data_IF_394221232606
#
_entry.id   IF_394221232606
#
_cell.length_a   1.000
_cell.length_b   1.000
_cell.length_c   1.000
_cell.angle_alpha   90.00
_cell.angle_beta   90.00
_cell.angle_gamma   90.00
#
_symmetry.space_group_name_H-M   'P 1'
#
loop_
_entity.id
_entity.type
_entity.pdbx_description
1 polymer ?
#
# COMPACT_ATOMS: atom_id res chain seq x y z
N UNK A 1 -8.92 59.42 6.78
CA UNK A 1 -9.41 58.59 5.82
C UNK A 1 -8.96 57.26 5.41
N UNK A 2 -9.52 56.37 6.08
CA UNK A 2 -8.73 54.63 6.23
C UNK A 2 -9.88 54.42 5.80
N UNK A 3 -9.89 52.63 5.04
CA UNK A 3 -9.75 51.58 5.35
C UNK A 3 -10.13 50.58 4.11
N UNK A 4 -9.29 49.68 4.38
CA UNK A 4 -8.42 48.97 3.32
C UNK A 4 -9.55 47.81 3.67
N UNK A 5 -10.05 46.91 2.65
CA UNK A 5 -10.97 45.14 3.03
C UNK A 5 -10.39 44.71 1.83
N UNK A 6 -9.20 43.71 2.49
CA UNK A 6 -9.08 42.46 2.16
C UNK A 6 -9.95 41.29 3.09
N UNK A 7 -11.38 40.49 2.14
CA UNK A 7 -11.55 39.36 2.94
C UNK A 7 -10.82 38.52 2.13
N UNK A 8 -10.30 37.69 3.38
CA UNK A 8 -9.57 36.49 2.92
C UNK A 8 -10.37 35.40 3.57
N UNK A 9 -10.85 34.24 2.43
CA UNK A 9 -11.65 33.76 3.61
C UNK A 9 -10.95 32.02 4.16
N UNK A 10 -11.08 31.54 5.65
CA UNK A 10 -10.45 30.90 6.33
C UNK A 10 -9.80 29.51 5.20
N UNK A 11 -8.97 29.21 5.64
CA UNK A 11 -8.36 28.04 5.53
C UNK A 11 -9.54 26.66 5.71
N UNK A 12 -10.10 26.07 4.61
CA UNK A 12 -11.21 24.62 5.16
C UNK A 12 -10.17 23.90 6.05
N UNK A 13 -10.21 23.67 7.90
CA UNK A 13 -9.71 22.48 8.16
C UNK A 13 -10.15 21.32 7.60
N UNK A 14 -9.16 20.62 7.77
CA UNK A 14 -9.88 18.98 7.67
C UNK A 14 -10.36 18.17 9.13
N UNK A 15 -11.80 17.89 8.67
CA UNK A 15 -12.43 17.59 9.70
C UNK A 15 -11.60 16.26 10.58
N UNK A 16 -10.97 16.75 12.01
CA UNK A 16 -10.73 15.90 12.58
C UNK A 16 -12.19 15.13 13.50
N UNK A 17 -11.96 13.55 13.25
CA UNK A 17 -12.69 12.75 13.57
C UNK A 17 -11.68 11.08 13.82
N UNK A 18 -10.47 11.31 14.22
CA UNK A 18 -9.88 9.99 14.86
C UNK A 18 -8.95 10.68 16.33
N UNK A 19 -10.00 11.12 17.27
CA UNK A 19 -9.06 11.33 18.66
C UNK A 19 -9.85 10.07 19.54
N UNK A 20 -8.82 9.20 19.87
CA UNK A 20 -9.03 8.21 20.48
C UNK A 20 -8.19 8.48 21.32
N UNK A 21 -8.24 8.36 22.80
CA UNK A 21 -7.25 8.77 23.81
C UNK A 21 -6.95 7.47 24.70
N UNK A 22 -5.89 6.53 23.48
CA UNK A 22 -4.89 5.63 23.79
C UNK A 22 -4.35 4.66 23.11
N UNK A 23 -3.35 4.69 23.21
CA UNK A 23 -2.42 4.05 22.21
C UNK A 23 -2.25 4.51 21.11
N UNK A 24 -1.13 4.17 20.14
CA UNK A 24 -0.55 5.22 18.87
C UNK A 24 -1.25 5.51 17.97
N UNK A 25 -1.76 6.78 18.07
CA UNK A 25 -2.09 7.88 16.94
C UNK A 25 -1.66 8.36 15.84
N UNK A 26 -1.03 7.31 14.64
CA UNK A 26 -0.48 7.94 13.70
C UNK A 26 -0.75 9.36 13.55
N UNK A 27 0.03 10.33 13.78
CA UNK A 27 -0.43 11.48 13.65
C UNK A 27 -0.50 11.61 11.70
N UNK A 28 -1.45 11.73 11.42
CA UNK A 28 -2.02 11.29 9.76
C UNK A 28 -1.41 12.84 9.74
N UNK A 29 -1.34 14.12 10.65
CA UNK A 29 -1.11 15.33 10.07
C UNK A 29 0.68 15.73 9.73
N UNK A 30 1.26 14.95 9.49
CA UNK A 30 2.84 14.99 9.52
C UNK A 30 2.92 15.65 7.92
N UNK A 31 2.71 17.07 7.97
CA UNK A 31 3.00 17.97 6.85
C UNK A 31 4.58 17.91 6.27
N UNK A 32 4.86 16.38 5.73
CA UNK A 32 6.16 16.67 4.93
C UNK A 32 6.41 18.17 4.38
N UNK A 33 7.45 18.64 4.18
CA UNK A 33 8.04 19.53 4.01
C UNK A 33 7.92 19.28 1.97
N UNK A 34 7.35 19.85 1.53
CA UNK A 34 6.84 19.89 0.31
C UNK A 34 8.17 20.82 -0.52
N UNK A 35 9.43 20.54 -1.89
CA UNK A 35 10.19 21.97 -1.73
C UNK A 35 9.22 21.86 -3.62
N UNK A 36 9.68 23.22 -3.44
CA UNK A 36 9.62 23.78 -4.63
C UNK A 36 10.29 23.30 -6.03
N UNK A 37 9.31 23.01 -7.07
CA UNK A 37 9.75 22.06 -8.36
C UNK A 37 9.96 20.84 -7.83
N UNK A 38 9.79 20.05 -6.61
CA UNK A 38 10.01 19.22 -6.38
C UNK A 38 9.03 17.57 -6.58
N UNK A 39 8.61 16.35 -7.01
CA UNK A 39 7.21 16.12 -7.22
C UNK A 39 6.59 15.30 -6.61
N UNK A 40 7.03 15.14 -5.36
CA UNK A 40 6.85 14.14 -4.07
C UNK A 40 7.16 15.48 -2.73
N UNK A 41 6.00 15.14 -1.54
CA UNK A 41 6.92 15.66 -0.42
C UNK A 41 7.95 15.24 0.51
N UNK A 42 8.46 15.60 0.99
CA UNK A 42 10.09 14.65 1.37
C UNK A 42 9.02 13.58 3.32
N UNK A 43 10.09 12.43 3.11
CA UNK A 43 9.64 11.55 3.59
C UNK A 43 10.25 11.84 5.72
N UNK A 44 9.66 11.87 6.24
CA UNK A 44 10.11 11.84 7.79
C UNK A 44 9.25 10.64 8.48
N UNK A 45 10.37 10.94 9.75
CA UNK A 45 10.49 9.88 10.52
C UNK A 45 10.69 9.93 11.98
N UNK A 46 9.94 9.42 13.11
CA UNK A 46 10.31 9.96 14.73
C UNK A 46 11.54 9.49 15.15
N UNK A 47 11.72 9.28 16.56
CA UNK A 47 12.67 8.74 17.40
C UNK A 47 12.29 7.28 17.30
N UNK A 48 13.30 6.47 17.58
CA UNK A 48 13.28 4.92 17.26
C UNK A 48 12.48 4.39 18.97
N UNK A 49 11.92 3.51 18.30
CA UNK A 49 11.26 2.73 19.14
C UNK A 49 12.09 1.35 20.12
N UNK A 50 11.61 1.08 21.09
CA UNK A 50 11.82 0.53 22.33
C UNK A 50 11.23 -1.30 22.16
N UNK A 51 12.37 -2.22 21.80
CA UNK A 51 11.80 -3.31 21.57
C UNK A 51 10.57 -3.96 22.89
N UNK A 52 9.98 -4.68 21.89
CA UNK A 52 8.85 -5.87 23.32
C UNK A 52 9.58 -6.95 23.48
N UNK A 53 9.86 -6.55 24.87
CA UNK A 53 10.62 -8.05 25.03
C UNK A 53 9.64 -9.01 25.54
N UNK A 54 9.92 -10.18 25.27
CA UNK A 54 9.12 -11.61 25.30
C UNK A 54 10.21 -12.47 25.93
N UNK A 55 9.94 -12.88 26.94
CA UNK A 55 10.92 -13.49 27.58
C UNK A 55 11.68 -14.90 27.04
N UNK A 56 10.56 -16.02 26.62
CA UNK A 56 10.96 -16.82 25.68
C UNK A 56 10.05 -17.29 24.75
N UNK A 57 10.66 -18.32 22.96
CA UNK A 57 10.08 -18.53 21.94
C UNK A 57 8.50 -18.96 22.05
N UNK A 58 7.92 -19.61 23.57
CA UNK A 58 6.98 -20.07 23.47
C UNK A 58 5.65 -18.96 23.79
N UNK A 59 5.94 -17.88 24.23
CA UNK A 59 5.27 -16.38 24.66
C UNK A 59 5.21 -15.67 23.54
N UNK A 60 6.70 -16.12 22.88
CA UNK A 60 7.02 -15.05 21.36
C UNK A 60 6.07 -16.25 20.19
N UNK A 61 5.82 -16.99 20.12
CA UNK A 61 4.72 -17.78 18.88
C UNK A 61 3.20 -17.32 19.49
N UNK A 62 3.11 -17.29 20.93
CA UNK A 62 1.54 -16.52 21.28
C UNK A 62 1.40 -15.75 20.78
N UNK A 63 2.35 -14.73 20.62
CA UNK A 63 2.57 -13.12 20.29
C UNK A 63 2.22 -13.70 18.82
N UNK A 64 2.87 -13.69 18.08
CA UNK A 64 3.11 -14.28 16.48
C UNK A 64 2.02 -14.47 16.05
N UNK A 65 1.02 -15.72 16.94
CA UNK A 65 -0.35 -16.29 16.95
C UNK A 65 -1.23 -15.36 16.84
N UNK A 66 -1.23 -14.43 17.24
CA UNK A 66 -2.60 -13.66 17.68
C UNK A 66 -2.41 -12.42 16.86
N UNK A 67 -1.32 -12.56 16.80
CA UNK A 67 -0.92 -11.11 16.18
C UNK A 67 -1.57 -11.63 14.28
N UNK A 68 -1.09 -13.17 13.72
CA UNK A 68 -0.78 -13.26 12.54
C UNK A 68 -2.55 -13.59 12.76
N UNK A 69 -3.40 -13.72 13.09
CA UNK A 69 -4.79 -14.44 13.58
C UNK A 69 -5.84 -12.93 13.03
N UNK A 70 -5.05 -11.42 13.54
CA UNK A 70 -5.63 -10.64 13.20
C UNK A 70 -5.43 -9.74 11.74
N UNK A 71 -4.20 -10.38 11.03
CA UNK A 71 -3.90 -9.52 9.71
C UNK A 71 -4.48 -10.51 8.87
N UNK A 72 -4.95 -12.11 9.25
CA UNK A 72 -5.96 -12.90 8.58
C UNK A 72 -7.30 -12.14 8.43
N UNK A 73 -7.92 -12.46 9.35
CA UNK A 73 -8.92 -11.34 9.75
C UNK A 73 -9.30 -10.20 8.55
N UNK A 74 -8.03 -9.28 8.94
CA UNK A 74 -8.20 -8.09 8.12
C UNK A 74 -8.02 -8.55 6.47
N UNK A 75 -7.16 -9.07 6.09
CA UNK A 75 -7.52 -9.42 4.79
C UNK A 75 -8.48 -10.34 4.08
N UNK A 76 -9.21 -10.80 5.30
CA UNK A 76 -10.76 -11.57 4.93
C UNK A 76 -11.82 -10.17 4.68
N UNK A 77 -11.50 -9.33 5.45
CA UNK A 77 -12.20 -8.29 5.46
C UNK A 77 -12.45 -7.31 4.47
N UNK A 78 -11.38 -7.19 3.87
CA UNK A 78 -10.82 -5.46 3.01
C UNK A 78 -10.20 -6.22 1.85
N UNK A 79 -10.62 -5.80 0.65
CA UNK A 79 -9.70 -5.85 -0.71
C UNK A 79 -9.06 -4.59 0.02
N UNK A 80 -7.81 -4.83 -0.97
CA UNK A 80 -6.52 -3.90 -1.73
C UNK A 80 -7.63 -3.26 -2.84
N UNK A 81 -6.86 -1.61 -3.05
CA UNK A 81 -8.25 -0.95 -3.95
C UNK A 81 -7.73 0.61 -3.84
N UNK A 82 -6.53 0.43 -5.20
CA UNK A 82 -5.90 1.17 -5.52
C UNK A 82 -7.13 2.11 -6.46
N UNK A 83 -7.99 0.80 -7.08
CA UNK A 83 -9.11 1.55 -8.53
C UNK A 83 -9.27 3.34 -7.58
N UNK A 84 -9.91 2.40 -6.41
CA UNK A 84 -11.25 3.40 -5.66
C UNK A 84 -10.55 4.90 -5.50
N UNK A 85 -9.63 5.16 -5.02
CA UNK A 85 -8.41 6.28 -4.79
C UNK A 85 -8.04 6.75 -6.49
N UNK A 86 -7.95 6.32 -7.49
CA UNK A 86 -7.58 6.67 -8.67
C UNK A 86 -8.96 7.16 -9.23
N UNK A 87 -10.45 7.13 -9.24
CA UNK A 87 -11.68 7.01 -9.24
C UNK A 87 -12.16 8.04 -8.68
N UNK A 88 -12.26 8.23 -7.14
CA UNK A 88 -12.01 9.81 -6.48
C UNK A 88 -11.36 10.69 -6.70
N UNK A 89 -10.37 10.66 -6.84
CA UNK A 89 -9.30 11.51 -7.21
C UNK A 89 -9.71 12.63 -8.51
N UNK A 90 -10.15 11.41 -9.80
CA UNK A 90 -10.17 11.82 -11.27
C UNK A 90 -11.53 12.53 -10.69
N UNK A 91 -12.64 12.42 -10.29
CA UNK A 91 -13.99 13.10 -9.73
C UNK A 91 -13.89 14.81 -8.93
N UNK A 92 -12.68 14.60 -7.95
CA UNK A 92 -12.55 15.15 -7.66
C UNK A 92 -11.86 17.00 -8.31
N UNK A 93 -10.73 16.02 -9.02
CA UNK A 93 -9.96 17.28 -9.99
C UNK A 93 -11.23 17.88 -10.83
N UNK A 94 -12.15 16.66 -11.56
CA UNK A 94 -12.64 17.35 -12.19
C UNK A 94 -13.72 18.43 -11.98
N UNK A 95 -14.58 18.26 -10.39
CA UNK A 95 -15.49 19.03 -9.67
C UNK A 95 -14.76 20.36 -8.73
N UNK A 96 -13.30 20.33 -9.13
CA UNK A 96 -12.59 21.63 -9.01
C UNK A 96 -12.67 22.29 -10.09
N UNK A 97 -12.62 22.08 -11.58
CA UNK A 97 -12.56 22.68 -12.35
C UNK A 97 -11.57 23.16 -12.69
N UNK A 98 -10.13 22.40 -12.23
CA UNK A 98 -9.06 22.64 -12.30
C UNK A 98 -8.62 21.95 -13.60
N UNK A 99 -7.71 22.68 -14.46
CA UNK A 99 -7.05 21.70 -15.34
C UNK A 99 -5.70 21.82 -15.22
N UNK A 100 -4.62 21.97 -14.41
CA UNK A 100 -3.51 21.62 -14.01
C UNK A 100 -3.39 20.33 -12.86
N UNK A 101 -3.03 19.39 -13.20
CA UNK A 101 -3.44 18.61 -12.53
C UNK A 101 -2.46 18.52 -11.72
N UNK A 102 -1.29 19.14 -11.97
CA UNK A 102 0.05 18.67 -11.12
C UNK A 102 -0.28 20.06 -10.34
N UNK A 103 -0.86 21.27 -10.13
CA UNK A 103 -1.11 22.05 -9.24
C UNK A 103 -2.12 21.18 -8.09
N UNK A 104 -3.21 20.64 -8.88
CA UNK A 104 -4.14 19.99 -7.76
C UNK A 104 -3.78 18.44 -7.11
N UNK A 105 -2.60 18.07 -7.47
CA UNK A 105 -1.95 17.19 -6.82
C UNK A 105 -1.35 17.54 -5.99
N UNK A 106 -0.82 18.50 -5.90
CA UNK A 106 0.12 19.38 -4.78
C UNK A 106 -0.70 19.70 -3.60
N UNK A 107 -1.85 19.94 -4.17
CA UNK A 107 -3.16 20.57 -2.72
C UNK A 107 -3.77 19.78 -2.14
N UNK A 108 -3.93 18.52 -3.63
CA UNK A 108 -4.85 17.34 -2.94
C UNK A 108 -4.57 16.43 -1.37
N UNK A 109 -5.53 15.92 -0.50
CA UNK A 109 -5.05 14.99 0.73
C UNK A 109 -6.00 13.63 0.49
N UNK A 110 -5.04 12.87 0.46
CA UNK A 110 -5.53 11.22 0.15
C UNK A 110 -6.54 11.22 1.01
N UNK A 111 -7.59 11.05 0.98
CA UNK A 111 -8.75 10.64 1.92
C UNK A 111 -8.21 8.52 2.04
N UNK A 112 -8.19 8.61 3.47
CA UNK A 112 -8.23 6.76 3.68
C UNK A 112 -9.96 6.60 4.19
N UNK A 113 -10.11 5.62 3.48
CA UNK A 113 -11.32 4.72 3.60
C UNK A 113 -11.47 3.70 3.65
N UNK A 114 -12.30 2.72 4.14
CA UNK A 114 -12.60 1.50 4.33
C UNK A 114 -12.95 0.99 2.83
N UNK A 115 -13.61 1.60 1.96
CA UNK A 115 -13.61 1.40 0.71
C UNK A 115 -12.68 1.13 -0.54
N UNK A 116 -11.09 1.65 0.29
CA UNK A 116 -10.52 1.90 -0.87
C UNK A 116 -8.86 1.87 -0.05
N UNK A 117 -9.16 1.00 0.95
CA UNK A 117 -7.56 0.54 1.22
C UNK A 117 -6.52 0.13 0.48
N UNK A 118 -5.41 0.80 0.02
CA UNK A 118 -4.27 0.34 -0.19
C UNK A 118 -3.50 0.02 1.32
N UNK A 119 -1.69 -0.22 0.73
CA UNK A 119 -1.05 -0.45 1.70
C UNK A 119 -0.99 0.21 3.31
N UNK A 120 -1.49 1.84 2.89
CA UNK A 120 -1.53 2.75 3.96
C UNK A 120 -2.50 2.44 4.96
N UNK A 121 -4.29 2.05 4.12
CA UNK A 121 -5.19 2.09 4.59
C UNK A 121 -5.12 1.05 5.61
N UNK A 122 -4.85 -0.25 4.45
CA UNK A 122 -4.56 -1.62 5.28
C UNK A 122 -4.00 -1.84 6.72
N UNK A 123 -2.55 -0.75 7.21
CA UNK A 123 -1.81 -0.71 7.53
C UNK A 123 -2.12 -0.25 8.79
N UNK A 124 -2.83 1.20 8.67
CA UNK A 124 -3.39 2.21 9.71
C UNK A 124 -4.37 1.31 10.62
N UNK A 125 -4.92 0.40 9.56
CA UNK A 125 -6.59 -0.46 10.04
C UNK A 125 -6.19 -1.60 11.16
N UNK A 126 -4.84 -2.19 10.54
CA UNK A 126 -4.42 -3.15 11.21
C UNK A 126 -3.75 -2.67 13.04
N UNK A 127 -2.87 -1.63 12.66
CA UNK A 127 -2.79 -0.94 13.54
C UNK A 127 -3.92 -0.85 14.92
N UNK A 128 -5.01 -0.63 14.66
CA UNK A 128 -5.81 -0.21 15.25
C UNK A 128 -6.75 -1.26 15.36
N UNK A 129 -6.65 -2.55 14.80
CA UNK A 129 -7.08 -3.80 15.20
C UNK A 129 -6.42 -4.22 16.20
N UNK A 130 -4.57 -4.12 16.16
CA UNK A 130 -3.62 -4.59 16.80
C UNK A 130 -3.86 -4.19 18.34
N UNK A 131 -4.33 -2.95 18.21
CA UNK A 131 -4.60 -2.19 19.82
C UNK A 131 -5.65 -3.03 20.92
N UNK A 132 -6.27 -3.72 19.97
CA UNK A 132 -7.10 -4.87 20.93
C UNK A 132 -6.71 -5.61 21.82
N UNK A 133 -5.12 -6.53 21.46
CA UNK A 133 -4.40 -6.88 22.20
C UNK A 133 -3.34 -6.14 23.16
N UNK A 134 -3.46 -5.38 23.23
CA UNK A 134 -2.87 -4.51 24.42
C UNK A 134 -3.18 -5.29 25.76
N UNK A 135 -4.37 -5.58 26.35
CA UNK A 135 -4.61 -6.57 27.20
C UNK A 135 -3.82 -7.57 27.47
N UNK A 136 -3.68 -8.71 26.62
CA UNK A 136 -2.91 -9.46 26.30
C UNK A 136 -1.13 -9.49 26.53
N UNK A 137 -0.83 -8.53 25.75
CA UNK A 137 0.38 -8.26 25.22
C UNK A 137 0.63 -6.50 25.78
N UNK A 138 0.77 -6.29 27.29
CA UNK A 138 0.88 -5.08 27.27
C UNK A 138 2.35 -4.88 26.79
N UNK A 139 2.07 -3.09 26.28
CA UNK A 139 3.02 -2.16 25.83
C UNK A 139 3.05 -2.49 24.13
N UNK A 140 2.54 -3.49 23.94
CA UNK A 140 2.31 -3.64 22.08
C UNK A 140 1.96 -2.58 21.22
N UNK A 141 0.72 -2.20 21.73
CA UNK A 141 0.02 -0.84 20.50
C UNK A 141 1.24 0.91 20.85
N UNK A 142 2.23 0.53 22.35
CA UNK A 142 2.61 2.02 21.93
C UNK A 142 4.09 1.42 20.97
N UNK A 143 4.65 0.51 20.66
CA UNK A 143 5.54 -0.12 19.94
C UNK A 143 5.38 -0.28 19.04
N UNK A 144 4.15 -0.54 18.28
CA UNK A 144 3.93 -0.98 16.79
C UNK A 144 4.38 0.51 16.26
N UNK A 145 4.44 0.34 15.14
CA UNK A 145 4.88 1.61 13.64
C UNK A 145 4.99 1.07 12.33
N UNK A 146 4.39 2.26 11.78
CA UNK A 146 4.72 2.02 10.22
C UNK A 146 6.10 2.31 9.92
N UNK A 147 6.24 1.12 9.33
CA UNK A 147 7.91 1.02 8.05
C UNK A 147 7.74 1.44 7.14
N UNK A 148 8.48 2.36 6.14
CA UNK A 148 8.59 2.80 4.70
C UNK A 148 9.53 1.99 3.96
N UNK A 149 9.22 1.56 2.75
CA UNK A 149 9.36 0.86 2.23
C UNK A 149 9.95 1.15 0.61
N UNK A 150 10.59 0.78 -0.11
CA UNK A 150 11.50 1.71 -1.43
C UNK A 150 11.42 -0.28 -2.03
N UNK A 151 11.21 -0.51 -3.02
CA UNK A 151 10.90 -1.12 -3.91
C UNK A 151 11.82 -1.25 -5.29
N UNK A 152 12.60 -2.10 -6.05
CA UNK A 152 12.97 -2.57 -7.25
C UNK A 152 14.61 -1.69 -6.92
N UNK A 153 15.25 -1.63 -5.55
CA UNK A 153 16.66 -1.35 -5.84
C UNK A 153 17.69 -2.13 -6.01
N UNK A 154 18.44 -1.42 -6.97
CA UNK A 154 19.50 -2.21 -7.89
C UNK A 154 20.56 -2.52 -6.63
N UNK A 155 21.46 -1.18 -6.24
CA UNK A 155 22.06 -0.63 -5.21
C UNK A 155 21.78 -0.60 -3.69
N UNK A 156 21.68 -2.39 -3.26
CA UNK A 156 21.32 -2.10 -2.29
C UNK A 156 22.44 -1.16 -0.65
N UNK A 157 23.80 -1.82 -1.50
CA UNK A 157 24.46 -1.12 -0.23
C UNK A 157 25.02 0.54 -0.37
N UNK A 158 24.86 0.96 -1.82
CA UNK A 158 24.28 2.32 -2.17
C UNK A 158 23.57 2.61 -1.20
N UNK A 159 22.35 2.28 -1.37
CA UNK A 159 20.76 3.10 -0.78
C UNK A 159 20.96 2.69 1.31
N UNK A 160 21.62 1.89 1.29
CA UNK A 160 22.19 1.97 3.32
C UNK A 160 22.82 2.16 3.80
N UNK A 161 23.69 3.23 3.31
CA UNK A 161 25.06 3.75 3.62
C UNK A 161 24.83 5.28 4.11
N UNK A 162 23.40 5.77 3.76
CA UNK A 162 23.46 6.86 4.43
C UNK A 162 21.85 6.65 5.63
N UNK A 163 21.71 7.02 6.84
CA UNK A 163 20.16 6.87 6.90
C UNK A 163 19.11 7.90 5.81
N UNK A 164 17.84 7.47 5.79
CA UNK A 164 17.03 7.27 4.61
C UNK A 164 17.11 9.00 4.34
N UNK A 165 17.61 8.83 3.53
CA UNK A 165 17.95 10.04 2.51
C UNK A 165 16.94 10.90 2.77
N UNK A 166 16.75 12.21 3.44
CA UNK A 166 15.55 12.68 3.50
C UNK A 166 15.43 13.89 1.94
N UNK A 167 15.62 13.73 0.99
CA UNK A 167 15.58 13.98 -0.25
C UNK A 167 15.15 12.43 -1.28
N UNK A 168 15.28 11.51 -0.56
CA UNK A 168 15.16 10.28 -1.52
C UNK A 168 13.54 10.05 -1.00
N UNK A 169 13.07 10.23 -2.07
CA UNK A 169 11.47 10.39 -1.67
C UNK A 169 10.44 9.60 -2.42
N UNK A 170 10.86 8.55 -3.16
CA UNK A 170 9.91 7.27 -3.04
C UNK A 170 10.21 6.41 -2.40
N UNK A 171 8.90 6.66 -1.30
CA UNK A 171 8.48 5.58 -0.47
C UNK A 171 7.46 4.65 -0.94
N UNK A 172 7.05 3.74 -2.00
CA UNK A 172 5.88 3.11 -2.85
C UNK A 172 4.97 2.42 -1.68
N UNK A 173 5.59 2.05 -0.64
CA UNK A 173 5.15 0.66 0.12
C UNK A 173 5.41 1.40 1.49
N UNK A 174 4.24 0.55 2.60
CA UNK A 174 4.10 0.70 3.99
C UNK A 174 3.99 -0.62 4.58
N UNK A 175 4.33 -0.64 5.63
CA UNK A 175 4.07 -1.64 6.41
C UNK A 175 4.41 -1.91 7.70
N UNK A 176 3.71 -2.36 8.87
CA UNK A 176 3.69 -2.61 10.17
C UNK A 176 4.86 -3.25 10.76
N UNK A 177 5.77 -2.64 11.84
CA UNK A 177 6.93 -3.37 12.18
C UNK A 177 6.77 -3.17 13.64
N UNK A 178 7.44 -3.72 14.56
CA UNK A 178 7.79 -4.00 16.04
C UNK A 178 8.75 -4.90 16.08
N UNK A 179 10.05 -3.93 16.79
CA UNK A 179 10.75 -4.40 17.53
C UNK A 179 10.77 -5.52 18.80
N UNK A 180 11.39 -6.20 18.56
CA UNK A 180 11.59 -7.76 20.07
C UNK A 180 12.46 -8.39 20.12
N UNK A 181 12.70 -8.32 21.33
CA UNK A 181 13.68 -9.25 21.81
C UNK A 181 12.85 -10.04 22.26
N UNK A 182 13.43 -11.31 21.76
CA UNK A 182 13.35 -13.03 22.26
C UNK A 182 14.16 -14.08 23.37
N UNK A 183 13.77 -13.68 24.44
CA UNK A 183 15.00 -14.19 24.95
C UNK A 183 16.50 -13.88 25.37
N UNK A 184 16.07 -12.46 25.38
CA UNK A 184 17.54 -11.84 25.12
C UNK A 184 17.64 -11.24 23.31
N UNK A 185 17.77 -12.31 22.99
CA UNK A 185 18.11 -12.21 21.58
C UNK A 185 17.24 -10.91 20.53
N UNK A 186 17.70 -9.91 19.79
CA UNK A 186 16.83 -8.77 18.99
C UNK A 186 16.41 -9.05 18.12
N UNK A 187 15.32 -8.75 17.01
CA UNK A 187 14.37 -9.08 16.09
C UNK A 187 13.96 -8.35 16.22
N UNK A 188 12.80 -8.41 14.75
CA UNK A 188 11.74 -7.54 14.15
C UNK A 188 10.59 -8.34 13.37
N UNK A 189 9.78 -8.28 14.30
CA UNK A 189 8.09 -8.61 13.69
C UNK A 189 7.92 -7.95 12.34
N UNK A 190 7.42 -8.25 11.31
CA UNK A 190 7.08 -7.45 10.15
C UNK A 190 5.33 -8.01 9.77
N UNK A 191 4.63 -7.24 9.28
CA UNK A 191 3.45 -7.86 9.01
C UNK A 191 3.15 -6.85 8.01
N UNK A 192 2.72 -7.18 6.46
CA UNK A 192 2.88 -6.61 5.18
C UNK A 192 1.37 -7.15 4.73
N UNK A 193 0.29 -6.19 5.53
CA UNK A 193 -1.34 -6.44 4.67
C UNK A 193 -1.18 -5.81 3.33
N UNK A 194 -0.61 -4.65 2.15
CA UNK A 194 -0.41 -4.15 1.06
C UNK A 194 -0.08 -5.27 0.37
N UNK A 195 0.57 -5.84 0.65
CA UNK A 195 1.29 -7.33 0.09
C UNK A 195 0.77 -8.81 0.31
N UNK A 196 -0.19 -8.52 0.78
CA UNK A 196 -1.46 -9.47 1.71
C UNK A 196 -0.63 -10.83 2.33
N UNK A 197 0.46 -10.22 3.00
CA UNK A 197 1.17 -11.58 3.57
C UNK A 197 0.50 -11.80 4.87
N UNK A 198 -0.08 -13.07 5.17
CA UNK A 198 -1.26 -13.61 5.69
C UNK A 198 -0.70 -13.92 6.74
N UNK A 199 0.77 -13.44 7.11
CA UNK A 199 1.19 -14.53 8.15
C UNK A 199 2.48 -13.16 9.14
N UNK A 200 2.40 -13.99 10.20
CA UNK A 200 3.82 -13.09 10.60
C UNK A 200 5.09 -13.32 10.22
N UNK A 201 6.23 -12.32 9.81
CA UNK A 201 7.65 -12.36 9.46
C UNK A 201 8.00 -12.08 10.23
N UNK A 202 9.09 -12.99 10.96
CA UNK A 202 10.29 -12.49 12.25
C UNK A 202 11.16 -12.56 11.39
N UNK A 203 12.17 -11.56 11.55
CA UNK A 203 13.58 -11.26 11.26
C UNK A 203 14.39 -11.33 12.61
N UNK A 204 15.07 -12.35 12.57
CA UNK A 204 16.09 -12.61 13.74
C UNK A 204 17.49 -12.08 13.59
N UNK A 205 17.92 -10.94 14.53
CA UNK A 205 19.60 -10.60 14.08
C UNK A 205 20.46 -12.11 13.75
N UNK A 206 20.56 -13.04 14.84
CA UNK A 206 20.83 -14.49 14.93
C UNK A 206 20.74 -15.23 13.58
N UNK A 207 19.30 -15.05 12.74
CA UNK A 207 18.69 -15.92 11.79
C UNK A 207 18.57 -16.85 12.58
N UNK A 208 18.38 -17.47 13.44
CA UNK A 208 17.95 -18.64 14.02
C UNK A 208 16.70 -18.69 14.66
N UNK A 209 15.97 -19.51 15.09
CA UNK A 209 14.31 -19.75 15.17
C UNK A 209 14.27 -18.61 16.32
N UNK A 210 13.20 -17.97 16.28
CA UNK A 210 12.01 -18.24 15.64
C UNK A 210 11.69 -17.14 14.23
N UNK A 211 13.07 -16.84 13.52
CA UNK A 211 13.56 -16.70 12.45
C UNK A 211 12.44 -17.47 11.21
N UNK A 212 12.01 -16.20 10.09
CA UNK A 212 10.77 -16.65 9.45
C UNK A 212 11.86 -17.46 8.26
N UNK A 213 12.89 -16.79 7.73
CA UNK A 213 13.77 -17.49 6.55
C UNK A 213 12.59 -17.69 4.88
N UNK A 214 13.21 -17.76 4.42
CA UNK A 214 12.35 -18.10 2.90
C UNK A 214 11.00 -18.85 3.04
N UNK A 215 10.42 -18.30 2.55
CA UNK A 215 8.56 -18.60 2.22
C UNK A 215 8.05 -18.31 1.16
N UNK A 216 7.14 -19.44 1.11
CA UNK A 216 5.82 -19.08 -0.52
C UNK A 216 4.89 -18.43 -0.26
N UNK A 217 5.14 -17.42 -0.97
CA UNK A 217 3.94 -16.43 -1.26
C UNK A 217 2.85 -16.65 -1.95
N UNK A 218 2.94 -17.42 -3.50
CA UNK A 218 1.96 -17.83 -3.86
C UNK A 218 2.76 -19.06 -4.71
N UNK A 219 2.04 -20.27 -5.22
CA UNK A 219 2.60 -21.13 -6.07
C UNK A 219 1.59 -21.16 -7.33
N UNK A 220 1.30 -20.67 -8.36
CA UNK A 220 0.55 -21.35 -9.24
C UNK A 220 1.22 -21.92 -10.33
N UNK A 221 0.45 -23.08 -10.85
CA UNK A 221 1.17 -23.94 -12.44
C UNK A 221 2.52 -23.11 -13.12
N UNK A 222 2.47 -22.37 -13.20
CA UNK A 222 3.33 -21.45 -14.17
C UNK A 222 4.41 -20.16 -13.40
N UNK A 223 3.89 -20.35 -12.65
CA UNK A 223 4.50 -18.85 -11.50
C UNK A 223 4.72 -19.18 -9.91
N UNK A 224 5.59 -19.31 -9.51
CA UNK A 224 6.00 -19.60 -7.90
C UNK A 224 6.80 -18.03 -7.47
N UNK A 225 5.95 -17.24 -6.53
CA UNK A 225 6.45 -16.78 -5.88
C UNK A 225 7.06 -16.70 -4.78
N UNK A 226 8.65 -15.88 -4.06
CA UNK A 226 8.92 -16.51 -2.73
C UNK A 226 9.49 -15.37 -2.26
N UNK A 227 9.70 -15.30 -0.68
CA UNK A 227 10.20 -14.07 0.09
C UNK A 227 10.98 -14.55 1.46
N UNK A 228 11.99 -13.26 0.85
CA UNK A 228 13.07 -13.63 2.25
C UNK A 228 13.51 -12.23 2.78
N UNK A 229 13.87 -11.94 3.93
CA UNK A 229 13.61 -10.80 4.67
C UNK A 229 14.89 -11.20 5.79
N UNK A 230 15.86 -10.34 5.26
CA UNK A 230 17.06 -10.45 6.17
C UNK A 230 17.46 -9.02 6.71
N UNK A 231 17.78 -8.80 7.62
CA UNK A 231 18.34 -7.71 8.49
C UNK A 231 19.73 -7.44 7.85
N UNK A 232 20.39 -6.07 7.94
CA UNK A 232 21.34 -5.66 7.09
C UNK A 232 22.55 -5.39 8.53
N UNK A 233 23.58 -5.37 8.28
CA UNK A 233 24.58 -5.26 9.17
C UNK A 233 24.53 -4.14 10.41
N UNK A 234 24.15 -2.97 9.93
CA UNK A 234 23.69 -2.14 10.67
C UNK A 234 22.29 -1.95 12.20
N UNK A 235 21.55 -3.00 11.35
CA UNK A 235 20.29 -3.21 11.81
C UNK A 235 19.17 -2.28 11.77
N UNK A 236 19.55 -1.15 11.09
CA UNK A 236 18.54 -0.35 10.76
C UNK A 236 17.51 -0.92 9.48
N UNK A 237 18.01 -1.16 8.75
CA UNK A 237 17.22 -1.48 6.94
C UNK A 237 17.00 -3.53 7.19
N UNK A 238 15.88 -3.67 6.83
CA UNK A 238 15.58 -5.13 6.36
C UNK A 238 15.05 -4.94 4.66
N UNK A 239 16.24 -6.09 4.02
CA UNK A 239 16.49 -6.42 2.84
C UNK A 239 15.53 -7.47 2.69
N UNK A 240 14.42 -7.16 1.69
CA UNK A 240 13.42 -7.73 0.99
C UNK A 240 13.66 -8.47 -0.23
N UNK A 241 13.38 -9.62 -0.34
CA UNK A 241 14.30 -10.10 -1.72
C UNK A 241 12.71 -11.17 -2.25
N UNK A 242 11.98 -10.77 -2.98
CA UNK A 242 11.32 -11.58 -3.88
C UNK A 242 11.68 -12.46 -5.11
N UNK A 243 11.70 -13.53 -5.20
CA UNK A 243 12.21 -14.71 -6.22
C UNK A 243 11.05 -15.13 -7.12
N UNK A 244 10.95 -14.80 -8.48
CA UNK A 244 9.88 -14.98 -9.20
C UNK A 244 10.38 -16.15 -9.96
N UNK A 245 9.88 -17.62 -9.86
CA UNK A 245 10.37 -18.63 -10.65
C UNK A 245 8.88 -18.81 -11.90
N UNK A 246 9.16 -18.58 -12.93
CA UNK A 246 8.00 -18.56 -14.19
C UNK A 246 8.94 -19.33 -15.32
N UNK A 247 8.01 -20.12 -15.47
CA UNK A 247 8.66 -21.42 -16.34
C UNK A 247 9.55 -22.08 -16.40
N UNK A 248 9.97 -21.82 -14.81
CA UNK A 248 11.96 -22.79 -14.72
C UNK A 248 12.69 -21.22 -14.53
N UNK A 249 12.18 -19.91 -15.43
CA UNK A 249 12.89 -18.93 -15.29
C UNK A 249 12.93 -18.37 -13.57
N UNK A 250 14.24 -17.72 -13.01
CA UNK A 250 14.19 -17.26 -11.92
C UNK A 250 15.05 -15.83 -11.86
N UNK A 251 13.86 -14.96 -11.29
CA UNK A 251 13.91 -13.76 -11.01
C UNK A 251 14.48 -13.23 -10.01
N UNK A 252 14.92 -12.21 -9.77
CA UNK A 252 14.90 -12.15 -8.19
C UNK A 252 14.71 -10.00 -8.36
N UNK A 253 13.50 -9.55 -7.60
CA UNK A 253 13.89 -8.08 -7.42
C UNK A 253 14.22 -8.17 -5.68
N UNK A 254 14.35 -7.04 -5.50
CA UNK A 254 14.80 -6.67 -4.09
C UNK A 254 14.34 -5.18 -4.02
N UNK A 255 13.38 -4.98 -2.46
CA UNK A 255 12.85 -4.07 -1.42
C UNK A 255 13.42 -3.77 -0.65
N UNK A 256 13.61 -2.42 -0.01
CA UNK A 256 14.70 -2.15 1.25
C UNK A 256 13.28 -1.25 2.06
N UNK A 257 14.01 -1.87 3.71
CA UNK A 257 12.30 -1.15 4.47
C UNK A 257 13.04 -1.29 5.16
N UNK A 258 12.95 0.12 5.70
CA UNK A 258 13.51 1.13 6.89
C UNK A 258 13.26 1.02 8.19
N UNK A 259 13.36 0.43 9.20
CA UNK A 259 12.63 0.06 10.63
C UNK A 259 13.43 0.38 11.62
N UNK A 260 14.59 1.66 11.40
CA UNK A 260 15.11 1.94 12.63
C UNK A 260 14.11 3.08 13.47
N UNK A 261 13.33 3.88 13.02
CA UNK A 261 12.33 4.84 12.98
C UNK A 261 11.28 4.78 12.64
N UNK A 262 10.00 5.10 13.22
CA UNK A 262 8.44 5.18 12.98
C UNK A 262 8.63 6.10 11.45
N UNK A 263 7.91 5.69 10.29
CA UNK A 263 7.36 6.36 9.63
C UNK A 263 6.27 7.21 9.73
N UNK A 264 6.35 8.32 9.45
CA UNK A 264 5.43 9.60 9.75
C UNK A 264 4.41 10.56 8.88
N UNK A 265 4.58 9.63 7.80
CA UNK A 265 4.25 10.63 6.56
C UNK A 265 3.78 9.54 5.51
N UNK A 266 2.93 8.53 5.85
CA UNK A 266 2.74 7.61 4.48
C UNK A 266 1.27 7.99 4.06
N UNK A 267 0.16 8.72 4.33
CA UNK A 267 -0.55 9.34 3.49
C UNK A 267 -0.10 10.31 2.91
N UNK A 268 0.70 11.28 3.00
CA UNK A 268 1.32 12.67 2.57
C UNK A 268 2.40 12.24 1.36
N UNK A 269 2.69 11.10 1.38
CA UNK A 269 4.26 10.30 0.38
C UNK A 269 3.53 9.13 0.27
N UNK A 270 3.31 8.12 0.51
CA UNK A 270 2.74 6.34 0.21
C UNK A 270 1.49 6.31 -0.87
N UNK A 271 0.80 7.06 0.32
CA UNK A 271 -0.56 7.47 -0.50
C UNK A 271 -1.22 8.51 -1.70
N UNK A 272 0.17 9.13 -1.19
CA UNK A 272 -0.03 10.42 -2.31
C UNK A 272 0.36 9.87 -3.85
N UNK A 273 1.66 9.05 -3.82
CA UNK A 273 2.40 8.41 -4.71
C UNK A 273 1.64 7.66 -5.42
N UNK A 274 0.51 6.46 -4.43
CA UNK A 274 -0.20 5.41 -4.94
C UNK A 274 -1.21 6.13 -6.29
N UNK A 275 -1.63 8.00 -6.09
CA UNK A 275 -2.30 8.01 -6.89
C UNK A 275 -2.02 8.35 -8.45
N UNK A 276 -0.79 8.22 -8.70
CA UNK A 276 -0.04 8.43 -10.09
C UNK A 276 0.23 7.23 -10.15
N UNK A 277 0.82 6.20 -9.65
CA UNK A 277 1.30 5.48 -10.07
C UNK A 277 0.51 4.51 -11.20
N UNK A 278 1.00 4.25 -12.26
CA UNK A 278 0.36 3.77 -13.39
C UNK A 278 0.11 2.32 -13.24
N UNK A 279 0.15 1.56 -12.29
CA UNK A 279 -0.18 0.19 -12.29
C UNK A 279 -1.68 0.71 -11.23
N UNK A 280 -2.92 -0.52 -11.63
CA UNK A 280 -3.64 -0.64 -10.90
C UNK A 280 -4.48 -1.85 -10.50
N UNK A 281 -5.00 -1.95 -9.38
CA UNK A 281 -5.92 -2.94 -9.14
C UNK A 281 -6.87 -2.99 -7.89
N UNK A 282 -7.73 -4.18 -8.17
CA UNK A 282 -8.59 -4.15 -6.86
C UNK A 282 -8.74 -5.91 -6.85
N UNK A 283 -8.53 -6.24 -5.72
CA UNK A 283 -7.81 -7.67 -5.36
C UNK A 283 -8.81 -7.89 -4.00
N UNK A 284 -9.48 -8.90 -3.98
CA UNK A 284 -9.69 -9.47 -3.37
C UNK A 284 -9.02 -11.30 -2.75
N UNK A 285 -8.67 -11.60 -1.66
CA UNK A 285 -7.86 -12.41 -0.88
C UNK A 285 -8.43 -13.60 -0.08
N UNK A 286 -7.79 -14.79 0.00
CA UNK A 286 -8.29 -15.44 1.29
C UNK A 286 -7.31 -15.07 2.20
N UNK A 287 -7.74 -15.57 3.49
CA UNK A 287 -7.30 -15.98 4.65
C UNK A 287 -5.51 -16.67 4.89
N UNK A 288 -5.35 -16.99 3.49
CA UNK A 288 -3.92 -17.39 3.46
C UNK A 288 -3.48 -16.25 2.68
N UNK A 289 -4.03 -15.29 2.12
CA UNK A 289 -3.22 -14.02 0.84
C UNK A 289 -3.47 -15.06 -0.03
N UNK A 290 -3.78 -15.73 -1.00
CA UNK A 290 -3.89 -15.79 -2.47
C UNK A 290 -5.35 -15.20 -2.78
N UNK A 291 -4.92 -15.37 -4.24
CA UNK A 291 -6.05 -13.98 -4.51
C UNK A 291 -7.08 -15.45 -5.42
N UNK A 292 -8.51 -14.48 -4.69
CA UNK A 292 -9.58 -14.83 -5.23
C UNK A 292 -10.36 -14.24 -6.10
N UNK A 293 -10.68 -13.39 -6.52
CA UNK A 293 -10.39 -12.24 -7.15
C UNK A 293 -10.51 -10.79 -7.60
N UNK A 294 -10.84 -9.59 -8.45
CA UNK A 294 -10.03 -9.42 -8.83
C UNK A 294 -10.02 -8.36 -10.28
N UNK A 295 -9.61 -7.07 -10.41
CA UNK A 295 -8.91 -6.73 -11.41
C UNK A 295 -7.78 -5.72 -11.38
N UNK A 296 -6.98 -5.87 -12.68
CA UNK A 296 -5.43 -5.33 -12.72
C UNK A 296 -5.25 -4.91 -13.91
N UNK A 297 -4.92 -3.42 -14.19
CA UNK A 297 -4.75 -3.18 -15.37
C UNK A 297 -3.15 -1.99 -15.25
N UNK A 298 -2.72 -2.00 -16.47
CA UNK A 298 -1.78 -0.31 -16.54
C UNK A 298 -2.38 0.55 -17.16
N UNK A 299 -2.01 2.18 -16.73
CA UNK A 299 -2.35 2.92 -17.54
C UNK A 299 -1.03 3.26 -18.57
N UNK A 300 -1.57 3.41 -19.90
CA UNK A 300 -0.52 3.79 -20.99
C UNK A 300 -1.20 5.17 -21.54
N UNK A 301 -0.13 5.73 -22.74
CA UNK A 301 -0.28 6.99 -23.69
C UNK A 301 -1.44 6.03 -24.22
N UNK A 302 -1.60 4.98 -24.94
CA UNK A 302 -1.78 4.45 -25.70
C UNK A 302 -3.36 4.63 -25.31
N UNK A 303 -4.19 4.58 -26.15
CA UNK A 303 -5.91 4.31 -25.76
C UNK A 303 -6.44 2.94 -26.09
N UNK A 304 -5.99 1.89 -26.16
CA UNK A 304 -6.12 0.71 -26.25
C UNK A 304 -5.99 0.20 -25.25
N UNK A 305 -6.71 0.80 -23.81
CA UNK A 305 -6.55 0.29 -22.39
C UNK A 305 -7.43 -1.10 -22.29
N UNK A 306 -7.03 -2.34 -21.58
CA UNK A 306 -7.40 -3.22 -21.44
C UNK A 306 -7.14 -3.41 -19.72
N UNK A 307 -7.89 -4.27 -19.24
CA UNK A 307 -7.66 -5.12 -17.78
C UNK A 307 -8.01 -6.26 -18.10
N UNK A 308 -7.43 -7.23 -16.73
CA UNK A 308 -7.18 -8.30 -16.70
C UNK A 308 -8.09 -8.08 -15.57
N UNK A 309 -9.95 -9.11 -15.86
CA UNK A 309 -10.44 -9.63 -14.64
C UNK A 309 -9.78 -10.79 -14.39
N UNK A 310 -10.01 -11.36 -13.16
CA UNK A 310 -9.86 -12.92 -12.34
C UNK A 310 -11.02 -13.37 -11.78
N UNK A 311 -11.22 -14.64 -11.24
CA UNK A 311 -11.77 -15.01 -10.18
C UNK A 311 -11.87 -16.52 -10.49
N UNK A 312 -12.25 -17.31 -8.95
CA UNK A 312 -12.01 -18.24 -8.42
C UNK A 312 -13.10 -19.53 -9.07
N UNK A 313 -13.16 -20.68 -9.82
CA UNK A 313 -14.16 -21.91 -9.93
C UNK A 313 -13.63 -22.85 -10.06
N UNK A 314 -13.92 -23.63 -8.83
CA UNK A 314 -13.96 -25.06 -8.49
C UNK A 314 -12.45 -24.88 -8.21
N UNK A 315 -11.78 -24.36 -7.45
CA UNK A 315 -10.02 -24.03 -7.09
C UNK A 315 -9.46 -23.36 -8.59
N UNK A 316 -9.52 -23.41 -9.53
CA UNK A 316 -9.39 -22.79 -10.57
C UNK A 316 -9.18 -21.49 -10.71
N UNK A 317 -8.19 -20.32 -11.00
CA UNK A 317 -8.36 -19.03 -11.21
C UNK A 317 -8.62 -19.05 -12.79
N UNK A 318 -9.86 -18.59 -13.68
CA UNK A 318 -10.39 -17.91 -14.30
C UNK A 318 -9.59 -16.69 -14.80
N UNK A 319 -9.08 -16.31 -15.84
CA UNK A 319 -8.30 -15.23 -16.19
C UNK A 319 -9.54 -14.72 -17.37
N UNK A 320 -9.56 -13.20 -17.72
CA UNK A 320 -10.12 -12.74 -18.60
C UNK A 320 -9.63 -11.41 -19.27
N UNK A 321 -9.12 -11.35 -20.29
CA UNK A 321 -8.69 -9.81 -20.66
C UNK A 321 -10.03 -9.25 -21.33
N UNK A 322 -10.07 -7.94 -21.44
CA UNK A 322 -11.23 -7.18 -21.69
C UNK A 322 -10.72 -5.62 -21.94
N UNK A 323 -11.49 -5.45 -22.88
CA UNK A 323 -11.07 -3.15 -23.17
C UNK A 323 -12.00 -2.57 -22.16
N UNK A 324 -11.72 -1.49 -21.59
CA UNK A 324 -12.39 -0.45 -21.59
C UNK A 324 -12.83 -0.03 -22.09
N UNK A 325 -13.09 0.22 -23.20
CA UNK A 325 -13.79 0.72 -24.76
C UNK A 325 -14.76 0.08 -24.63
N UNK A 326 -15.49 -0.99 -24.30
CA UNK A 326 -16.43 -1.63 -24.47
C UNK A 326 -17.72 -1.50 -23.34
N UNK A 327 -17.30 -0.32 -22.25
CA UNK A 327 -18.05 0.81 -20.92
C UNK A 327 -17.56 1.50 -21.70
N UNK A 328 -18.07 2.33 -22.14
CA UNK A 328 -18.24 3.73 -22.39
C UNK A 328 -19.35 3.60 -23.21
N UNK A 329 -19.97 3.10 -23.97
CA UNK A 329 -21.27 3.28 -24.40
C UNK A 329 -22.31 3.02 -23.62
N UNK A 330 -22.84 4.02 -22.55
CA UNK A 330 -23.85 3.50 -21.52
C UNK A 330 -25.41 3.24 -22.30
N UNK A 331 -25.37 3.84 -23.43
CA UNK A 331 -26.86 3.23 -24.26
C UNK A 331 -26.48 1.51 -24.55
N UNK A 332 -25.43 0.87 -24.89
CA UNK A 332 -25.39 -0.38 -24.82
C UNK A 332 -24.95 -0.98 -23.70
N UNK A 333 -26.21 -1.47 -23.04
CA UNK A 333 -26.31 -2.37 -22.03
C UNK A 333 -25.87 -3.95 -22.62
N UNK A 334 -24.76 -4.14 -22.91
CA UNK A 334 -24.60 -5.29 -22.96
C UNK A 334 -24.67 -6.00 -21.57
N UNK A 335 -26.19 -7.10 -22.12
CA UNK A 335 -25.97 -8.40 -21.07
C UNK A 335 -24.65 -8.42 -20.15
N UNK A 336 -24.53 -8.19 -18.72
CA UNK A 336 -23.44 -8.44 -18.06
C UNK A 336 -22.47 -9.28 -17.81
N UNK A 337 -21.67 -8.98 -18.44
CA UNK A 337 -20.64 -10.00 -18.67
C UNK A 337 -20.59 -11.65 -17.79
N UNK A 338 -20.90 -12.44 -17.91
CA UNK A 338 -20.94 -13.69 -16.62
C UNK A 338 -19.80 -13.03 -15.74
N UNK A 339 -18.61 -12.99 -16.66
CA UNK A 339 -17.46 -12.98 -15.55
C UNK A 339 -17.21 -12.13 -14.66
N UNK A 340 -17.98 -10.93 -15.61
CA UNK A 340 -17.40 -9.69 -14.43
C UNK A 340 -18.49 -9.56 -13.15
N UNK A 341 -19.97 -10.36 -13.56
CA UNK A 341 -20.79 -10.42 -12.53
C UNK A 341 -20.19 -11.34 -11.65
N UNK A 342 -19.48 -12.21 -11.60
CA UNK A 342 -18.90 -13.41 -10.93
C UNK A 342 -17.68 -12.99 -10.29
N UNK A 343 -16.79 -11.76 -10.65
CA UNK A 343 -15.79 -11.38 -10.09
C UNK A 343 -16.27 -10.37 -8.94
N UNK A 344 -17.02 -9.58 -9.11
CA UNK A 344 -18.00 -8.58 -8.37
C UNK A 344 -18.14 -9.38 -7.60
N UNK A 345 -18.92 -10.05 -7.50
CA UNK A 345 -19.55 -11.19 -6.27
C UNK A 345 -18.67 -11.60 -5.64
N UNK A 346 -17.46 -12.57 -6.37
CA UNK A 346 -16.44 -12.98 -5.34
C UNK A 346 -15.16 -12.00 -4.33
N UNK A 347 -15.44 -10.17 -5.40
CA UNK A 347 -15.00 -9.00 -4.59
C UNK A 347 -15.84 -8.65 -3.28
N UNK A 348 -17.04 -9.17 -3.50
CA UNK A 348 -17.81 -9.16 -1.53
C UNK A 348 -18.66 -7.60 -2.67
N UNK A 349 -18.86 -7.20 -3.49
CA UNK A 349 -19.19 -5.90 -4.09
C UNK A 349 -21.05 -6.23 -4.29
N UNK A 350 -21.87 -5.39 -4.32
CA UNK A 350 -23.23 -5.12 -4.88
C UNK A 350 -23.55 -5.95 -6.45
N UNK A 351 -24.30 -6.34 -6.59
CA UNK A 351 -24.53 -6.66 -8.17
C UNK A 351 -24.09 -5.25 -8.98
N UNK A 352 -23.44 -5.30 -9.93
CA UNK A 352 -23.53 -4.45 -11.31
C UNK A 352 -22.38 -3.40 -10.19
N UNK A 353 -22.26 -3.48 -8.97
CA UNK A 353 -20.54 -2.33 -8.72
C UNK A 353 -19.55 -2.23 -9.42
N UNK A 354 -19.21 -3.65 -9.74
CA UNK A 354 -17.79 -3.74 -10.36
C UNK A 354 -18.14 -3.27 -11.55
N UNK A 355 -18.91 -3.33 -12.83
CA UNK A 355 -19.30 -2.79 -14.23
C UNK A 355 -19.55 -1.48 -14.02
N UNK A 356 -20.03 -0.90 -12.95
CA UNK A 356 -20.06 0.96 -12.70
C UNK A 356 -18.82 1.18 -12.34
N UNK A 357 -17.60 0.44 -11.70
CA UNK A 357 -16.53 1.05 -11.41
C UNK A 357 -15.68 0.77 -12.57
N UNK A 358 -15.74 -0.38 -13.36
CA UNK A 358 -15.37 -0.38 -14.39
C UNK A 358 -15.68 0.74 -15.74
N UNK A 359 -16.83 1.05 -16.00
CA UNK A 359 -17.72 2.32 -16.61
C UNK A 359 -16.98 3.50 -15.85
N UNK A 360 -16.95 3.88 -14.41
CA UNK A 360 -15.71 5.13 -14.28
C UNK A 360 -14.21 5.17 -14.53
N UNK A 361 -13.84 3.75 -14.59
CA UNK A 361 -12.31 3.60 -14.86
C UNK A 361 -12.34 4.01 -16.66
N UNK A 362 -13.61 3.58 -17.56
CA UNK A 362 -13.35 3.67 -19.13
C UNK A 362 -13.52 5.27 -19.41
N UNK A 363 -14.17 6.13 -18.56
CA UNK A 363 -14.53 7.72 -19.10
C UNK A 363 -13.34 8.22 -18.02
N UNK A 364 -13.04 7.71 -17.29
CA UNK A 364 -11.13 8.21 -16.97
C UNK A 364 -10.47 8.16 -17.85
N UNK A 365 -10.39 6.90 -18.43
CA UNK A 365 -8.87 6.16 -19.01
C UNK A 365 -9.38 7.66 -20.47
N UNK A 366 -10.33 7.55 -21.00
CA UNK A 366 -10.57 8.29 -22.05
C UNK A 366 -10.54 9.49 -22.27
N UNK A 367 -10.34 10.26 -20.87
CA UNK A 367 -9.57 11.67 -20.98
C UNK A 367 -8.39 12.04 -20.81
N UNK A 368 -8.13 11.82 -22.28
CA UNK A 368 -6.41 12.25 -22.40
C UNK A 368 -6.14 13.22 -21.82
N UNK A 369 -6.36 14.25 -21.40
CA UNK A 369 -5.94 15.51 -20.53
C UNK A 369 -5.59 15.45 -19.01
N UNK A 370 -6.31 14.51 -18.78
CA UNK A 370 -5.67 14.17 -16.99
C UNK A 370 -4.89 13.02 -17.55
N UNK A 371 -4.85 11.28 -18.48
CA UNK A 371 -3.81 10.71 -18.57
C UNK A 371 -2.62 10.98 -18.53
N UNK A 372 -2.27 11.79 -19.70
CA UNK A 372 -1.10 12.45 -20.22
C UNK A 372 -0.89 12.99 -18.93
N UNK A 373 -1.47 13.89 -17.94
CA UNK A 373 -0.97 15.04 -17.21
C UNK A 373 -0.60 13.59 -15.48
N UNK A 374 -1.69 12.98 -15.53
CA UNK A 374 -1.19 11.61 -14.74
C UNK A 374 -0.19 10.75 -14.78
N UNK A 375 0.29 10.49 -16.42
CA UNK A 375 1.67 9.69 -16.66
C UNK A 375 3.01 10.83 -16.44
N UNK A 376 2.65 12.05 -16.58
CA UNK A 376 3.98 12.80 -16.67
C UNK A 376 4.12 12.91 -15.01
N UNK A 377 2.95 13.59 -14.20
CA UNK A 377 3.38 13.01 -13.15
C UNK A 377 4.28 11.99 -12.14
N UNK A 378 3.61 10.60 -12.52
CA UNK A 378 4.46 9.80 -12.26
C UNK A 378 5.96 9.45 -13.24
N UNK A 379 6.17 10.10 -14.46
CA UNK A 379 7.43 9.92 -14.87
C UNK A 379 8.00 10.88 -13.83
N UNK A 380 7.81 11.91 -13.47
CA UNK A 380 8.70 13.18 -12.84
C UNK A 380 9.24 12.55 -11.70
N UNK A 381 8.27 11.73 -10.82
CA UNK A 381 8.66 10.79 -9.51
C UNK A 381 9.76 9.62 -9.96
N UNK A 382 9.26 9.18 -10.74
CA UNK A 382 10.50 8.23 -11.40
C UNK A 382 11.68 8.42 -11.72
N UNK A 383 11.42 9.95 -12.38
CA UNK A 383 13.26 10.42 -12.55
C UNK A 383 13.95 10.71 -11.49
N UNK A 384 13.50 11.64 -10.33
CA UNK A 384 13.91 11.62 -9.17
C UNK A 384 14.35 10.43 -8.33
N UNK A 385 13.57 9.59 -8.75
CA UNK A 385 13.93 7.68 -7.88
C UNK A 385 15.10 7.45 -8.58
N UNK A 386 15.24 7.60 -10.12
CA UNK A 386 16.67 6.50 -10.87
C UNK A 386 18.15 8.10 -10.63
N UNK A 387 17.71 8.66 -9.78
CA UNK A 387 18.95 9.35 -9.78
C UNK A 387 19.46 9.17 -8.11
N UNK A 388 18.64 8.20 -7.14
CA UNK A 388 19.54 7.56 -6.23
C UNK A 388 19.93 6.14 -6.24
#
# INVERSE_FOLDING_TARGET
REKSLLLTDPPVEPISSCRDESGYVPTLTGRAEWPEGHPLPLPSWDSPKTALCVPNVEQYEELASNVELTVQQLLQAHNYNSVGNLIRFYEEFRASRETNLTHFYRTYWPPITPEHYTCVGLALELLRRLSNLESKFPGLSSRLYLASCEESIEDVEGYIREEPCTTSVEKEHVLVALRVEVAGRPGVLLLDPGYHIARVVTVMVDGLYPNTGWFTQSDEPHCRKEYQYTLTSDGKYIVWRDRETRNGLESVSTAIIYINCPFLCPVTVTERRNLVYNFRSLLSRDTKGHLIAGIYFKINDNATDSFTAFHQTGGNTNRVKMSFSKYLDTQRRCTGDPAIALCGQQLGLPQGRLESIISSLAKLLADDSFRRQLLRINEDINEVACDN
#
